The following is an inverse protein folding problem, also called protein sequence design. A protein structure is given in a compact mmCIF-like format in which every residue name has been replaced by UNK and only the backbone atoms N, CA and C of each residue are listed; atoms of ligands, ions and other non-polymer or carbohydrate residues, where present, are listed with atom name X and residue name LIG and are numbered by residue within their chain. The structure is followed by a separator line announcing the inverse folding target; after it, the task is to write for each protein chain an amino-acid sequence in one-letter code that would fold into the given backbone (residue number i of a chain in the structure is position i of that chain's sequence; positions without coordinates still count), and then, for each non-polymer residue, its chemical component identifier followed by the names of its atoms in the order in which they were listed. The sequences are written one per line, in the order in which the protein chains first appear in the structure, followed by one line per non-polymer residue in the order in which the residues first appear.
data_IF_559843200561
#
_entry.id   IF_559843200561
#
_cell.length_a   1.000
_cell.length_b   1.000
_cell.length_c   1.000
_cell.angle_alpha   90.00
_cell.angle_beta   90.00
_cell.angle_gamma   90.00
#
_symmetry.space_group_name_H-M   'P 1'
#
loop_
_entity.id
_entity.type
_entity.pdbx_description
1 polymer ?
#
# COMPACT_ATOMS: atom_id res chain seq x y z
N UNK A 1 -60.99 -13.82 37.97
CA UNK A 1 -61.09 -12.04 38.02
C UNK A 1 -59.41 -11.81 38.11
N UNK A 2 -58.86 -12.11 36.69
CA UNK A 2 -57.19 -11.66 36.45
C UNK A 2 -57.44 -10.77 35.16
N UNK A 3 -56.90 -9.49 35.14
CA UNK A 3 -56.91 -8.12 34.30
C UNK A 3 -55.97 -8.53 32.91
N UNK A 4 -56.01 -8.59 31.89
CA UNK A 4 -55.49 -8.21 31.09
C UNK A 4 -54.88 -7.07 30.42
N UNK A 5 -53.76 -7.03 30.96
CA UNK A 5 -52.91 -5.80 30.18
C UNK A 5 -52.60 -5.52 29.05
N UNK A 6 -53.38 -4.42 28.71
CA UNK A 6 -53.05 -4.03 26.87
C UNK A 6 -51.92 -2.33 26.75
N UNK A 7 -51.28 -2.70 26.14
CA UNK A 7 -49.95 -1.38 25.81
C UNK A 7 -50.66 -1.14 24.58
N UNK A 8 -50.69 0.64 24.87
CA UNK A 8 -51.16 1.42 24.11
C UNK A 8 -49.69 1.35 23.12
N UNK A 9 -50.54 1.49 21.74
CA UNK A 9 -49.69 1.97 20.44
C UNK A 9 -48.84 3.55 20.43
N UNK A 10 -47.93 3.91 20.73
CA UNK A 10 -47.66 5.33 19.76
C UNK A 10 -47.52 5.64 18.64
N UNK A 11 -48.18 6.73 18.90
CA UNK A 11 -48.21 7.58 17.13
C UNK A 11 -47.20 8.22 17.17
N UNK A 12 -46.59 7.66 15.72
CA UNK A 12 -45.71 8.47 14.88
C UNK A 12 -45.54 10.34 14.96
N UNK A 13 -44.10 10.71 15.08
CA UNK A 13 -44.62 12.26 15.98
C UNK A 13 -43.68 13.20 14.38
N UNK A 14 -44.21 13.73 13.60
CA UNK A 14 -43.40 13.97 12.36
C UNK A 14 -42.37 15.05 13.30
N UNK A 15 -41.04 14.52 11.75
CA UNK A 15 -39.64 15.11 11.87
C UNK A 15 -39.52 16.46 11.08
N UNK A 16 -39.28 17.66 12.08
CA UNK A 16 -39.19 18.88 11.77
C UNK A 16 -37.93 19.41 10.56
N UNK A 17 -38.29 19.91 9.25
CA UNK A 17 -37.19 19.90 8.64
C UNK A 17 -36.07 20.85 9.20
N UNK A 18 -35.09 20.48 9.19
CA UNK A 18 -33.29 21.23 9.61
C UNK A 18 -32.98 22.59 8.51
N UNK A 19 -33.26 23.40 8.58
CA UNK A 19 -33.00 24.69 7.66
C UNK A 19 -31.10 24.72 7.64
N UNK A 20 -31.00 24.25 6.40
CA UNK A 20 -29.55 24.61 6.23
C UNK A 20 -28.53 25.71 6.23
N UNK A 21 -28.57 26.12 7.48
CA UNK A 21 -27.60 27.51 7.42
C UNK A 21 -26.33 27.84 7.66
N UNK A 22 -25.76 28.07 6.28
CA UNK A 22 -25.12 29.38 6.06
C UNK A 22 -23.67 29.49 7.13
N UNK A 23 -23.12 28.32 7.49
CA UNK A 23 -21.97 28.34 8.17
C UNK A 23 -20.36 28.22 7.46
N UNK A 24 -20.53 27.87 6.08
CA UNK A 24 -20.12 27.69 5.36
C UNK A 24 -18.71 28.17 4.17
N UNK A 25 -18.84 29.72 4.72
CA UNK A 25 -17.98 30.57 4.04
C UNK A 25 -16.51 30.86 4.56
N UNK A 26 -15.60 31.02 4.27
CA UNK A 26 -14.21 31.69 5.17
C UNK A 26 -13.18 30.69 5.94
N UNK A 27 -13.12 29.88 5.67
CA UNK A 27 -11.20 29.80 6.26
C UNK A 27 -10.54 29.64 5.36
N UNK A 28 -9.42 30.23 5.43
CA UNK A 28 -8.17 30.00 4.16
C UNK A 28 -7.62 28.63 4.63
N UNK A 29 -7.86 27.35 4.09
CA UNK A 29 -7.35 26.00 3.61
C UNK A 29 -6.11 26.13 3.32
N UNK A 30 -5.08 26.05 4.14
CA UNK A 30 -3.84 25.48 3.90
C UNK A 30 -4.17 24.43 3.54
N UNK A 31 -3.38 24.31 2.24
CA UNK A 31 -3.67 23.01 1.04
C UNK A 31 -2.56 21.71 1.50
N UNK A 32 -2.98 21.16 2.55
CA UNK A 32 -1.87 19.89 2.89
C UNK A 32 -2.42 18.98 1.81
N UNK A 33 -1.24 19.06 0.93
CA UNK A 33 -0.69 17.78 -0.16
C UNK A 33 -0.31 16.87 1.23
N UNK A 34 -1.18 15.67 0.97
CA UNK A 34 -0.54 14.90 2.02
C UNK A 34 0.85 14.14 1.57
N UNK A 35 1.62 14.60 1.63
CA UNK A 35 3.46 14.19 1.46
C UNK A 35 3.65 13.18 2.40
N UNK A 36 3.06 12.30 1.72
CA UNK A 36 3.43 10.70 2.23
C UNK A 36 4.83 10.22 1.64
N UNK A 37 5.68 11.29 1.20
CA UNK A 37 7.08 10.92 0.72
C UNK A 37 8.18 12.24 1.82
N UNK A 38 7.98 11.76 3.28
CA UNK A 38 9.50 12.87 3.71
C UNK A 38 11.04 11.94 3.51
N UNK A 39 11.13 12.70 2.63
CA UNK A 39 12.53 12.44 2.44
C UNK A 39 12.89 13.92 3.60
N UNK A 40 13.29 13.65 4.47
CA UNK A 40 13.85 14.49 5.48
C UNK A 40 15.35 14.18 6.61
N UNK A 41 16.23 14.39 5.70
CA UNK A 41 17.68 15.28 6.16
C UNK A 41 17.45 15.95 7.07
N UNK A 42 17.14 16.15 8.33
CA UNK A 42 17.69 17.33 8.96
C UNK A 42 18.51 17.38 9.71
N UNK A 43 20.00 18.05 9.52
CA UNK A 43 20.97 18.67 10.07
C UNK A 43 20.58 19.38 11.24
N UNK A 44 20.51 19.15 12.29
CA UNK A 44 20.46 20.25 13.06
C UNK A 44 22.08 20.91 13.46
N UNK A 45 22.06 22.08 13.24
CA UNK A 45 22.96 22.98 13.72
C UNK A 45 22.25 23.32 14.80
N UNK A 46 22.48 23.12 16.15
CA UNK A 46 22.23 23.08 17.75
C UNK A 46 23.33 24.84 17.73
N UNK A 47 22.82 25.70 17.70
CA UNK A 47 22.85 26.98 17.96
C UNK A 47 22.98 27.38 20.01
N UNK A 48 24.24 26.70 20.25
CA UNK A 48 24.36 26.68 22.37
C UNK A 48 24.69 28.40 22.13
N UNK A 49 24.76 29.15 23.11
CA UNK A 49 24.73 30.12 23.15
C UNK A 49 25.28 29.98 24.87
N UNK A 50 26.69 30.40 25.19
CA UNK A 50 27.56 30.06 26.31
C UNK A 50 28.49 31.10 25.79
N UNK A 51 28.41 31.64 26.63
CA UNK A 51 29.69 32.83 27.16
C UNK A 51 30.84 32.32 28.00
N UNK A 52 31.84 33.18 27.71
CA UNK A 52 33.21 32.94 28.23
C UNK A 52 33.73 32.32 29.12
N UNK A 53 34.88 32.00 28.90
CA UNK A 53 36.20 31.34 29.13
C UNK A 53 37.70 30.87 28.39
N UNK A 54 38.21 31.61 28.29
CA UNK A 54 39.92 31.69 26.88
C UNK A 54 40.64 30.59 27.38
N UNK A 55 41.31 29.65 27.04
CA UNK A 55 42.78 29.05 26.54
C UNK A 55 43.11 29.38 25.33
N UNK A 56 44.45 30.12 25.07
CA UNK A 56 44.83 30.29 23.89
C UNK A 56 44.94 29.15 23.62
N UNK A 57 45.03 28.19 22.36
CA UNK A 57 45.00 26.82 21.93
C UNK A 57 45.46 27.01 20.15
N UNK A 58 46.56 26.75 20.01
CA UNK A 58 47.03 26.97 18.93
C UNK A 58 46.34 26.75 17.50
N UNK A 59 46.56 27.44 16.29
CA UNK A 59 46.37 27.51 14.63
C UNK A 59 45.61 26.26 14.37
N UNK A 60 44.74 25.78 14.39
CA UNK A 60 44.76 24.17 13.81
C UNK A 60 43.79 24.55 12.64
N UNK A 61 44.78 24.13 11.18
CA UNK A 61 44.48 24.80 10.09
C UNK A 61 43.36 23.27 9.91
N UNK A 62 42.29 23.79 9.72
CA UNK A 62 40.79 23.04 9.24
C UNK A 62 41.34 23.60 7.90
N UNK A 63 41.52 22.04 7.17
CA UNK A 63 41.75 22.12 5.88
C UNK A 63 40.11 21.23 5.22
N UNK A 64 39.38 22.50 4.94
CA UNK A 64 38.17 22.10 4.72
C UNK A 64 38.43 21.63 3.32
N UNK A 65 37.76 19.89 3.30
CA UNK A 65 37.85 19.28 2.02
C UNK A 65 36.34 19.73 1.78
N UNK A 66 36.45 20.53 0.52
CA UNK A 66 34.79 20.41 -0.05
C UNK A 66 34.95 20.04 -0.90
N UNK A 67 33.90 18.31 0.15
CA UNK A 67 33.23 17.48 -1.15
C UNK A 67 32.35 18.36 -2.24
N UNK A 68 32.13 17.75 -3.17
CA UNK A 68 31.57 18.16 -3.99
C UNK A 68 29.91 17.71 -3.55
N UNK A 69 29.22 18.00 -3.90
CA UNK A 69 27.84 17.84 -3.52
C UNK A 69 27.77 16.70 -4.93
N UNK A 70 27.57 15.38 -4.64
CA UNK A 70 27.27 14.16 -4.98
C UNK A 70 25.67 14.67 -5.73
N UNK A 71 25.16 14.72 -6.88
CA UNK A 71 23.71 15.28 -7.28
C UNK A 71 23.21 13.86 -7.47
N UNK A 72 21.81 13.91 -6.61
CA UNK A 72 21.39 12.70 -6.67
C UNK A 72 20.40 12.03 -7.55
N UNK A 73 20.55 11.13 -8.31
CA UNK A 73 20.24 11.01 -9.71
C UNK A 73 18.97 9.94 -9.63
N UNK A 74 18.92 9.93 -8.30
CA UNK A 74 17.56 8.49 -8.02
C UNK A 74 16.04 8.59 -9.01
N UNK A 75 15.88 9.90 -9.09
CA UNK A 75 14.39 10.35 -9.55
C UNK A 75 14.65 10.37 -10.75
N UNK A 76 15.97 10.75 -11.32
CA UNK A 76 16.27 10.64 -13.06
C UNK A 76 16.35 9.25 -13.53
N UNK A 77 17.10 8.17 -12.47
CA UNK A 77 17.22 6.80 -12.77
C UNK A 77 15.71 6.47 -12.96
N UNK A 78 14.76 6.37 -12.01
CA UNK A 78 13.42 5.74 -12.02
C UNK A 78 12.62 6.52 -13.41
N UNK A 79 13.18 7.76 -13.94
CA UNK A 79 11.60 8.00 -14.51
C UNK A 79 12.82 7.40 -16.11
N UNK A 80 14.05 7.16 -16.52
CA UNK A 80 14.64 6.77 -17.66
C UNK A 80 14.24 5.45 -17.27
N UNK A 81 14.10 4.50 -16.35
CA UNK A 81 13.80 3.13 -16.26
C UNK A 81 12.00 2.74 -16.94
N UNK A 82 11.31 3.82 -15.87
CA UNK A 82 9.90 3.80 -16.51
C UNK A 82 9.84 4.49 -18.59
N UNK A 83 10.72 4.71 -19.03
CA UNK A 83 10.85 5.20 -20.05
C UNK A 83 10.44 6.71 -20.07
N UNK A 84 10.29 7.26 -19.34
CA UNK A 84 9.67 8.82 -19.31
C UNK A 84 10.33 9.98 -19.87
N UNK A 85 10.31 10.57 -20.96
CA UNK A 85 11.47 11.27 -21.82
C UNK A 85 11.21 12.62 -21.15
N UNK A 86 12.40 13.69 -20.99
CA UNK A 86 12.71 15.12 -20.12
C UNK A 86 11.00 15.94 -20.75
N UNK A 87 11.47 16.16 -21.84
CA UNK A 87 9.76 16.49 -22.82
C UNK A 87 8.53 15.92 -22.32
N UNK A 88 8.07 15.23 -21.89
CA UNK A 88 6.98 14.46 -21.37
C UNK A 88 6.85 14.55 -20.29
N UNK A 89 8.00 14.97 -19.38
CA UNK A 89 7.74 15.40 -17.48
C UNK A 89 7.65 17.08 -17.96
N UNK A 90 7.94 17.46 -18.99
CA UNK A 90 7.71 19.40 -19.11
C UNK A 90 6.75 19.26 -19.37
N UNK A 91 5.73 18.33 -19.90
CA UNK A 91 4.58 19.08 -21.02
C UNK A 91 3.49 18.40 -19.51
N UNK A 92 3.67 17.64 -18.58
CA UNK A 92 3.08 17.06 -17.62
C UNK A 92 3.00 17.99 -16.48
N UNK A 93 4.35 18.94 -15.96
CA UNK A 93 4.30 19.76 -15.13
C UNK A 93 3.74 20.87 -16.21
N UNK A 94 3.22 21.50 -17.06
CA UNK A 94 2.83 22.62 -17.87
C UNK A 94 0.81 21.91 -17.29
N UNK A 95 0.68 21.30 -17.31
CA UNK A 95 -1.00 20.02 -17.16
C UNK A 95 -1.04 20.70 -15.91
N UNK A 96 0.08 20.02 -14.89
CA UNK A 96 0.23 20.36 -13.26
C UNK A 96 -0.57 22.03 -13.08
N UNK A 97 0.23 22.48 -13.86
CA UNK A 97 -0.07 24.45 -13.41
C UNK A 97 -1.30 24.42 -14.06
N UNK A 98 -1.88 23.97 -15.35
CA UNK A 98 -3.49 24.58 -15.71
C UNK A 98 -4.16 23.95 -14.90
N UNK A 99 -4.28 22.60 -14.24
CA UNK A 99 -5.22 21.79 -13.69
C UNK A 99 -4.96 22.10 -12.13
N UNK A 100 -3.89 23.14 -11.73
CA UNK A 100 -4.06 23.36 -10.62
C UNK A 100 -3.16 22.17 -9.11
N UNK A 101 -2.58 21.89 -9.67
CA UNK A 101 -1.76 20.74 -9.09
C UNK A 101 -0.23 21.25 -9.14
N UNK A 102 0.16 22.11 -9.86
CA UNK A 102 1.23 23.08 -10.07
C UNK A 102 1.48 23.57 -8.23
N UNK A 103 2.24 24.31 -7.68
CA UNK A 103 2.83 25.34 -6.57
C UNK A 103 1.88 26.32 -6.72
N UNK A 104 1.13 26.76 -7.79
CA UNK A 104 -0.02 27.50 -7.50
C UNK A 104 -1.20 27.36 -9.06
N UNK A 105 -2.06 27.73 -9.29
CA UNK A 105 -2.45 27.72 -10.88
C UNK A 105 -2.61 28.74 -11.58
N UNK A 106 -2.27 28.22 -12.39
CA UNK A 106 -1.70 28.50 -13.71
C UNK A 106 0.29 28.80 -14.02
N UNK A 107 0.77 28.36 -12.46
CA UNK A 107 2.58 28.17 -12.38
C UNK A 107 2.77 26.47 -13.06
N UNK A 108 3.11 26.68 -13.79
CA UNK A 108 4.01 25.09 -13.99
C UNK A 108 5.17 24.78 -12.88
N UNK A 109 4.99 23.39 -12.87
CA UNK A 109 5.59 22.99 -12.04
C UNK A 109 7.11 22.91 -13.11
N UNK A 110 8.23 22.78 -12.73
CA UNK A 110 9.58 22.70 -13.83
C UNK A 110 10.87 22.24 -12.68
N UNK A 111 11.98 21.63 -13.24
CA UNK A 111 12.84 21.02 -12.92
C UNK A 111 12.70 20.01 -12.17
N UNK A 112 13.04 20.00 -10.55
CA UNK A 112 12.66 18.73 -9.73
C UNK A 112 11.44 18.86 -9.86
N UNK A 113 10.38 19.57 -9.24
CA UNK A 113 8.81 19.39 -8.56
C UNK A 113 8.34 19.07 -9.71
N UNK A 114 8.64 19.45 -11.11
CA UNK A 114 8.01 18.25 -12.22
C UNK A 114 8.40 16.43 -12.30
N UNK A 115 9.49 16.64 -11.70
CA UNK A 115 10.07 15.13 -11.90
C UNK A 115 9.81 14.42 -10.89
N UNK A 116 9.52 15.26 -9.58
CA UNK A 116 9.04 14.49 -8.53
C UNK A 116 7.68 14.02 -8.71
N UNK A 117 6.93 15.21 -9.40
CA UNK A 117 5.69 14.40 -9.88
C UNK A 117 5.11 13.60 -11.15
N UNK A 118 6.48 13.44 -11.67
CA UNK A 118 6.31 12.33 -12.61
C UNK A 118 6.54 11.39 -12.13
N UNK A 119 7.26 11.14 -11.46
CA UNK A 119 7.48 10.25 -10.42
C UNK A 119 6.00 9.32 -9.53
N UNK A 120 4.95 10.27 -9.21
CA UNK A 120 4.12 10.16 -8.78
C UNK A 120 3.09 9.55 -9.77
N UNK A 121 2.85 10.04 -11.39
CA UNK A 121 2.10 9.71 -12.16
C UNK A 121 2.77 8.56 -13.12
N UNK A 122 3.76 7.60 -12.75
CA UNK A 122 4.36 6.76 -13.41
C UNK A 122 3.49 5.51 -12.24
N UNK A 123 3.75 5.70 -10.88
CA UNK A 123 2.90 4.93 -10.31
C UNK A 123 1.61 4.93 -10.29
N UNK A 124 1.23 6.01 -10.37
CA UNK A 124 -0.82 6.32 -10.97
C UNK A 124 -1.50 5.66 -12.54
N UNK A 125 -0.13 5.41 -12.96
CA UNK A 125 -0.40 4.83 -15.19
C UNK A 125 -0.08 3.74 -14.83
N UNK A 126 0.84 2.74 -13.84
CA UNK A 126 1.09 1.29 -13.61
C UNK A 126 -0.34 0.61 -12.78
N UNK A 127 -0.96 1.60 -11.82
CA UNK A 127 -2.07 1.25 -11.48
C UNK A 127 -3.41 0.67 -12.11
N UNK A 128 -2.90 2.08 -12.92
CA UNK A 128 -4.35 2.25 -13.80
C UNK A 128 -3.75 0.71 -14.85
N UNK A 129 -2.85 0.66 -15.40
CA UNK A 129 -2.79 -0.72 -16.38
C UNK A 129 -2.72 -2.12 -15.69
N UNK A 130 -2.70 -2.25 -14.23
CA UNK A 130 -2.26 -3.26 -14.15
C UNK A 130 -4.41 -3.58 -13.80
N UNK A 131 -4.95 -2.05 -13.41
CA UNK A 131 -6.61 -2.91 -12.95
C UNK A 131 -6.63 -2.20 -11.36
N UNK A 132 -5.09 -2.21 -10.64
CA UNK A 132 -5.68 -2.02 -9.24
C UNK A 132 -6.61 -0.88 -8.96
N UNK A 133 -6.53 0.31 -9.39
CA UNK A 133 -7.58 1.52 -9.66
C UNK A 133 -7.95 2.05 -10.77
N UNK A 134 -9.29 1.96 -11.04
CA UNK A 134 -9.86 2.50 -12.20
C UNK A 134 -9.32 4.21 -12.21
N UNK A 135 -9.24 4.89 -13.42
CA UNK A 135 -9.57 6.40 -13.81
C UNK A 135 -10.05 7.37 -12.72
N UNK A 136 -11.36 6.78 -12.57
CA UNK A 136 -12.93 7.22 -11.89
C UNK A 136 -12.57 7.13 -10.37
N UNK A 137 -11.54 5.81 -9.61
CA UNK A 137 -11.48 6.20 -8.48
C UNK A 137 -10.40 6.85 -8.09
N UNK A 138 -9.65 7.10 -8.91
CA UNK A 138 -8.15 8.22 -8.80
C UNK A 138 -8.93 9.45 -8.92
N UNK A 139 -9.62 10.03 -10.61
CA UNK A 139 -10.91 11.24 -10.22
C UNK A 139 -11.24 11.39 -8.80
N UNK A 140 -12.12 10.79 -8.49
CA UNK A 140 -12.86 10.77 -7.25
C UNK A 140 -11.92 10.93 -5.85
N UNK A 141 -10.77 9.91 -5.66
CA UNK A 141 -10.14 10.87 -4.76
C UNK A 141 -9.53 11.86 -4.65
N UNK A 142 -9.22 12.40 -5.80
CA UNK A 142 -8.56 13.58 -5.66
C UNK A 142 -9.93 14.69 -5.27
N UNK A 143 -10.65 14.53 -6.16
CA UNK A 143 -11.83 15.58 -5.81
C UNK A 143 -12.46 15.53 -4.25
N UNK A 144 -12.28 14.32 -3.50
CA UNK A 144 -12.45 14.21 -2.43
C UNK A 144 -11.46 14.62 -1.42
N UNK A 145 -10.02 14.56 -1.84
CA UNK A 145 -9.13 15.38 -1.16
C UNK A 145 -8.85 17.36 -2.00
N UNK A 146 -10.25 17.13 -2.15
CA UNK A 146 -10.22 19.33 -2.73
C UNK A 146 -9.95 19.67 -4.00
N UNK A 147 -9.55 18.79 -4.77
CA UNK A 147 -8.75 19.65 -6.45
C UNK A 147 -10.69 19.66 -7.01
N UNK A 148 -10.38 20.61 -7.68
CA UNK A 148 -11.69 20.83 -8.93
C UNK A 148 -12.36 19.52 -9.24
N UNK A 149 -13.57 18.97 -9.73
CA UNK A 149 -13.81 17.91 -10.40
C UNK A 149 -13.72 17.79 -12.07
N UNK A 150 -13.19 19.26 -12.70
CA UNK A 150 -12.84 19.61 -13.85
C UNK A 150 -11.48 19.81 -14.18
N UNK A 151 -10.68 19.93 -12.90
CA UNK A 151 -9.20 19.38 -12.93
C UNK A 151 -8.82 18.39 -12.79
N UNK A 152 -9.52 17.74 -12.31
CA UNK A 152 -8.73 16.47 -12.12
C UNK A 152 -9.33 15.57 -13.56
N UNK A 153 -10.53 15.54 -13.71
CA UNK A 153 -10.93 15.02 -15.52
C UNK A 153 -9.24 15.50 -16.17
N UNK A 154 -9.44 17.28 -16.27
CA UNK A 154 -7.95 17.45 -17.38
C UNK A 154 -6.90 16.65 -17.07
N UNK A 155 -6.70 16.69 -15.57
CA UNK A 155 -5.14 16.10 -15.63
C UNK A 155 -5.64 14.50 -15.69
N UNK A 156 -6.22 13.88 -15.42
CA UNK A 156 -6.46 12.06 -15.78
C UNK A 156 -6.91 11.59 -17.15
N UNK A 157 -7.28 12.90 -17.96
CA UNK A 157 -7.72 12.77 -19.63
C UNK A 157 -6.27 12.86 -20.06
N UNK A 158 -5.13 13.73 -20.16
CA UNK A 158 -3.53 13.53 -20.14
C UNK A 158 -2.92 12.55 -19.96
N UNK A 159 -3.10 12.20 -18.61
CA UNK A 159 -2.53 10.71 -18.09
C UNK A 159 -2.58 10.10 -18.96
N UNK A 160 -3.93 9.32 -19.15
CA UNK A 160 -4.75 8.15 -20.22
C UNK A 160 -4.35 8.56 -21.17
N UNK A 161 -4.17 9.21 -22.18
CA UNK A 161 -4.12 9.98 -23.53
C UNK A 161 -2.85 10.01 -24.43
N UNK A 162 -1.82 10.49 -22.79
CA UNK A 162 0.00 10.73 -23.66
C UNK A 162 0.72 10.17 -22.70
N UNK A 163 0.88 10.34 -21.29
CA UNK A 163 1.54 10.20 -19.90
C UNK A 163 1.49 8.50 -20.25
N UNK A 164 0.67 8.20 -20.08
CA UNK A 164 0.37 6.45 -19.58
C UNK A 164 1.28 5.78 -20.86
N UNK A 165 0.80 6.14 -21.66
CA UNK A 165 1.38 5.02 -23.33
C UNK A 165 3.03 5.13 -23.12
N UNK A 166 3.26 6.19 -22.45
CA UNK A 166 4.72 6.38 -22.84
C UNK A 166 5.90 5.26 -21.52
N UNK A 167 4.96 4.83 -20.39
CA UNK A 167 4.91 3.98 -19.24
C UNK A 167 5.04 3.00 -19.73
N UNK A 168 4.08 2.37 -20.07
CA UNK A 168 3.47 0.60 -20.29
C UNK A 168 3.99 -0.09 -21.21
N UNK A 169 5.22 0.82 -21.73
CA UNK A 169 6.04 0.16 -22.75
C UNK A 169 7.59 -1.24 -22.70
N UNK A 170 7.22 -1.04 -21.45
CA UNK A 170 8.10 -2.76 -21.04
C UNK A 170 8.13 -3.90 -20.90
N UNK A 171 8.24 -4.62 -21.57
CA UNK A 171 7.89 -6.19 -21.66
C UNK A 171 7.54 -6.56 -20.12
N UNK A 172 6.30 -7.10 -19.96
CA UNK A 172 6.64 -8.04 -18.95
C UNK A 172 7.20 -9.48 -19.37
N UNK A 173 8.39 -10.11 -18.25
CA UNK A 173 8.82 -11.32 -18.72
C UNK A 173 7.62 -12.36 -18.69
N UNK A 174 7.70 -13.29 -19.77
CA UNK A 174 7.13 -14.28 -19.77
C UNK A 174 7.42 -15.55 -18.58
N UNK A 175 6.31 -15.67 -18.06
CA UNK A 175 6.28 -17.06 -16.51
C UNK A 175 6.49 -18.19 -17.31
N UNK A 176 7.74 -18.26 -16.44
CA UNK A 176 7.91 -19.64 -16.79
C UNK A 176 7.39 -20.87 -15.96
N UNK A 177 7.21 -21.97 -16.42
CA UNK A 177 6.43 -22.96 -15.99
C UNK A 177 6.74 -23.29 -14.02
N UNK A 178 5.85 -23.81 -13.20
CA UNK A 178 6.33 -23.72 -11.96
C UNK A 178 6.58 -25.01 -11.81
N UNK A 179 7.25 -25.39 -10.93
CA UNK A 179 7.97 -26.90 -9.94
C UNK A 179 6.52 -27.40 -9.31
N UNK A 180 6.64 -28.62 -9.45
CA UNK A 180 5.29 -29.55 -9.05
C UNK A 180 5.14 -30.10 -7.86
N UNK A 181 5.84 -29.31 -6.46
CA UNK A 181 5.43 -29.95 -5.47
C UNK A 181 6.36 -28.58 -4.34
N UNK A 182 5.52 -27.93 -3.24
CA UNK A 182 5.83 -26.95 -2.21
C UNK A 182 7.00 -28.21 -1.32
N UNK A 183 8.08 -28.17 -0.74
CA UNK A 183 8.35 -28.70 0.40
C UNK A 183 8.92 -27.69 1.21
N UNK A 184 8.85 -27.77 2.37
CA UNK A 184 9.08 -27.55 3.51
C UNK A 184 10.40 -26.73 3.43
N UNK A 185 11.40 -26.19 3.93
CA UNK A 185 12.57 -25.82 3.97
C UNK A 185 13.35 -26.04 4.74
N UNK A 186 14.42 -26.10 5.21
CA UNK A 186 15.71 -26.33 6.06
C UNK A 186 14.79 -25.75 8.06
N UNK A 187 14.34 -24.84 8.07
CA UNK A 187 13.93 -23.79 9.48
C UNK A 187 12.18 -24.76 8.75
N UNK A 188 11.65 -25.42 8.40
CA UNK A 188 10.20 -25.81 8.24
C UNK A 188 9.25 -25.01 8.14
N UNK A 189 9.54 -23.76 7.31
CA UNK A 189 9.20 -22.57 6.48
C UNK A 189 8.27 -22.83 5.32
N UNK A 190 7.26 -22.39 4.48
CA UNK A 190 7.05 -22.94 2.78
C UNK A 190 6.53 -21.49 2.90
N UNK A 191 6.63 -20.73 1.79
CA UNK A 191 5.83 -19.59 1.61
C UNK A 191 6.00 -18.23 2.67
N UNK A 192 5.41 -18.12 3.39
CA UNK A 192 5.52 -17.02 4.68
C UNK A 192 6.97 -17.73 5.73
N UNK A 193 7.75 -16.55 5.56
CA UNK A 193 8.98 -16.62 6.54
C UNK A 193 9.88 -17.15 5.26
N UNK A 194 9.64 -17.57 4.33
CA UNK A 194 11.17 -18.46 3.36
C UNK A 194 11.64 -17.10 2.73
N UNK A 195 13.08 -16.80 2.39
CA UNK A 195 13.79 -15.96 1.35
C UNK A 195 13.10 -16.11 0.32
N UNK A 196 13.32 -15.15 -0.48
CA UNK A 196 13.18 -14.69 -1.85
C UNK A 196 14.04 -15.80 -2.73
N UNK A 197 15.49 -16.58 -2.61
CA UNK A 197 16.51 -17.65 -2.89
C UNK A 197 15.56 -18.93 -2.53
N UNK A 198 14.72 -19.14 -1.55
CA UNK A 198 13.84 -20.62 -1.91
C UNK A 198 12.96 -20.02 -2.43
N UNK A 199 12.14 -19.22 -2.27
CA UNK A 199 10.20 -19.29 -3.28
C UNK A 199 11.17 -19.03 -4.85
N UNK A 200 12.42 -18.41 -5.14
CA UNK A 200 12.68 -18.91 -6.65
C UNK A 200 12.86 -20.02 -6.77
N UNK A 201 13.23 -20.85 -6.07
CA UNK A 201 13.98 -22.40 -6.23
C UNK A 201 12.48 -23.22 -6.12
N UNK A 202 11.33 -22.90 -5.34
CA UNK A 202 10.69 -23.98 -4.81
C UNK A 202 9.36 -23.58 -6.17
N UNK A 203 9.49 -22.09 -6.11
CA UNK A 203 8.11 -21.58 -6.93
C UNK A 203 8.48 -21.05 -8.83
N UNK A 204 7.73 -21.32 -9.77
CA UNK A 204 8.13 -20.19 -10.94
C UNK A 204 7.60 -19.16 -10.74
N UNK A 205 8.23 -18.37 -11.80
CA UNK A 205 8.04 -16.73 -11.46
C UNK A 205 7.04 -16.59 -12.48
N UNK A 206 6.45 -15.69 -11.45
CA UNK A 206 4.75 -15.27 -11.78
C UNK A 206 4.98 -13.63 -12.56
N UNK A 207 3.23 -13.25 -12.81
CA UNK A 207 3.31 -12.06 -13.47
C UNK A 207 3.28 -11.08 -12.57
N UNK A 208 4.41 -10.06 -12.34
CA UNK A 208 4.47 -9.19 -11.65
C UNK A 208 3.03 -7.58 -11.46
N UNK A 209 2.82 -7.97 -12.85
CA UNK A 209 1.41 -6.84 -13.40
C UNK A 209 0.12 -7.41 -12.47
N UNK A 210 0.35 -8.68 -12.54
CA UNK A 210 -1.44 -9.40 -11.56
C UNK A 210 -1.39 -9.10 -10.13
N UNK A 211 -0.04 -9.40 -9.60
CA UNK A 211 0.28 -9.13 -8.11
C UNK A 211 -0.40 -7.47 -7.89
N UNK A 212 1.03 -6.68 -8.59
CA UNK A 212 0.36 -4.83 -8.37
C UNK A 212 -1.63 -5.08 -8.82
N UNK A 213 -1.73 -5.51 -9.28
CA UNK A 213 -3.33 -4.91 -10.15
C UNK A 213 -4.15 -5.85 -8.75
N UNK A 214 -3.43 -6.79 -8.18
CA UNK A 214 -4.58 -7.15 -6.99
C UNK A 214 -4.18 -6.51 -5.48
N UNK A 215 -2.62 -6.08 -5.43
CA UNK A 215 -2.25 -6.00 -3.89
C UNK A 215 -2.22 -4.33 -4.10
N UNK A 216 -2.34 -3.53 -5.49
CA UNK A 216 -1.97 -1.92 -5.38
C UNK A 216 -0.31 -1.97 -4.78
N UNK A 217 0.74 -2.90 -4.79
CA UNK A 217 2.11 -3.09 -4.43
C UNK A 217 2.49 -2.59 -5.79
N UNK A 218 3.40 -1.45 -5.92
CA UNK A 218 3.84 -0.68 -6.51
C UNK A 218 4.87 -1.43 -7.77
N UNK A 219 4.37 -1.66 -9.08
CA UNK A 219 5.47 -2.18 -9.86
C UNK A 219 6.30 -1.49 -10.56
N UNK A 220 7.62 -2.62 -9.73
CA UNK A 220 8.84 -2.28 -9.83
C UNK A 220 9.53 -3.02 -8.81
N UNK A 221 8.87 -3.73 -7.54
CA UNK A 221 9.80 -4.56 -7.09
C UNK A 221 9.07 -5.61 -6.32
N UNK A 222 7.88 -5.82 -6.85
CA UNK A 222 7.09 -7.21 -6.43
C UNK A 222 7.66 -8.28 -6.62
N UNK A 223 7.85 -9.34 -5.43
CA UNK A 223 8.36 -10.35 -5.99
C UNK A 223 7.25 -11.42 -6.40
N UNK A 224 6.56 -11.88 -7.49
CA UNK A 224 5.55 -13.21 -7.82
C UNK A 224 6.10 -14.37 -8.28
N UNK A 225 5.12 -15.16 -7.93
CA UNK A 225 5.68 -16.49 -7.78
C UNK A 225 4.43 -17.23 -7.92
N UNK A 226 4.41 -18.24 -8.99
CA UNK A 226 3.14 -18.98 -9.64
C UNK A 226 3.90 -20.45 -8.62
N UNK A 227 2.32 -20.62 -7.45
CA UNK A 227 2.34 -21.79 -6.59
C UNK A 227 1.84 -22.39 -7.89
N UNK A 228 1.72 -24.26 -7.14
CA UNK A 228 1.51 -25.01 -8.26
C UNK A 228 -0.75 -25.34 -7.93
N UNK A 229 -0.78 -24.87 -7.04
CA UNK A 229 -2.43 -25.12 -7.78
C UNK A 229 -2.89 -23.88 -8.74
N UNK A 230 -1.98 -22.91 -9.17
CA UNK A 230 -2.53 -21.97 -10.56
C UNK A 230 -2.40 -20.31 -9.78
N UNK A 231 -2.20 -19.56 -8.29
CA UNK A 231 -2.58 -19.07 -7.74
C UNK A 231 -1.35 -18.35 -7.69
N UNK A 232 -1.42 -16.81 -7.93
CA UNK A 232 0.29 -16.11 -7.64
C UNK A 232 0.62 -16.13 -5.94
N UNK A 233 1.29 -16.12 -5.57
CA UNK A 233 1.80 -15.90 -4.50
C UNK A 233 3.12 -14.59 -5.00
N UNK A 234 2.45 -13.41 -3.73
CA UNK A 234 3.04 -12.17 -4.15
C UNK A 234 3.75 -11.28 -3.12
N UNK A 235 5.03 -11.31 -2.74
CA UNK A 235 6.19 -10.74 -2.02
C UNK A 235 5.93 -9.58 -1.56
N UNK A 236 5.36 -9.13 -0.72
CA UNK A 236 5.20 -7.67 -0.16
C UNK A 236 6.64 -7.03 0.33
N UNK A 237 7.57 -6.21 -0.18
CA UNK A 237 8.15 -5.12 0.12
C UNK A 237 7.99 -3.92 0.91
N UNK A 238 7.71 -3.80 2.19
CA UNK A 238 7.34 -2.66 2.76
C UNK A 238 9.15 -2.33 2.44
N UNK A 239 8.93 -0.81 2.56
CA UNK A 239 10.09 0.02 2.46
C UNK A 239 11.52 -0.19 2.79
N UNK A 240 11.55 -1.50 3.70
CA UNK A 240 12.92 -1.91 4.03
C UNK A 240 13.13 -3.47 3.32
N UNK A 241 12.40 -3.88 2.43
CA UNK A 241 12.73 -5.12 1.61
C UNK A 241 12.43 -6.31 2.49
N UNK A 242 12.99 -7.75 2.36
CA UNK A 242 12.32 -8.54 3.01
C UNK A 242 13.33 -9.17 4.41
N UNK A 243 12.39 -9.00 5.68
CA UNK A 243 13.28 -8.95 6.88
C UNK A 243 13.94 -9.70 7.00
N UNK A 244 15.75 -9.64 7.43
CA UNK A 244 16.62 -9.94 7.18
C UNK A 244 16.77 -11.00 6.41
N UNK A 245 16.13 -10.84 4.31
CA UNK A 245 15.61 -11.77 3.90
C UNK A 245 14.45 -13.18 3.68
N UNK A 246 13.83 -12.64 4.95
CA UNK A 246 12.52 -13.20 4.61
C UNK A 246 10.83 -12.18 4.70
N UNK A 247 10.34 -13.27 3.95
CA UNK A 247 8.98 -12.49 3.34
C UNK A 247 8.15 -12.87 5.20
N UNK A 248 7.63 -11.67 5.90
CA UNK A 248 6.87 -11.59 6.96
C UNK A 248 5.39 -11.32 6.23
N UNK A 249 5.19 -11.19 5.30
CA UNK A 249 4.05 -10.36 4.32
C UNK A 249 3.86 -10.99 3.13
N UNK A 250 3.01 -11.48 2.42
CA UNK A 250 2.72 -11.98 1.00
C UNK A 250 1.25 -12.04 0.71
N UNK A 251 1.09 -12.20 -0.29
CA UNK A 251 -0.44 -11.70 -0.77
C UNK A 251 -0.56 -12.82 -1.64
N UNK A 252 -1.75 -13.80 -1.66
CA UNK A 252 -2.30 -15.09 -1.87
C UNK A 252 -2.95 -14.16 -3.61
N UNK A 253 -2.88 -14.32 -4.61
CA UNK A 253 -3.47 -13.62 -5.81
C UNK A 253 -4.38 -14.58 -6.74
N UNK A 254 -5.67 -14.75 -6.56
CA UNK A 254 -6.70 -15.69 -7.39
C UNK A 254 -7.23 -14.48 -8.80
N UNK A 255 -7.05 -15.40 -9.72
CA UNK A 255 -6.74 -14.73 -11.36
C UNK A 255 -8.43 -14.89 -11.60
N UNK A 256 -9.25 -15.46 -10.77
CA UNK A 256 -10.78 -15.12 -10.42
C UNK A 256 -10.89 -15.20 -9.28
N UNK A 257 -12.07 -14.93 -8.70
CA UNK A 257 -12.29 -14.96 -7.17
C UNK A 257 -12.81 -16.35 -6.70
N UNK A 258 -12.38 -17.25 -5.92
CA UNK A 258 -13.01 -18.62 -5.27
C UNK A 258 -13.13 -18.72 -4.41
N UNK A 259 -14.37 -19.84 -3.76
CA UNK A 259 -15.01 -19.91 -2.38
C UNK A 259 -13.90 -19.60 -1.14
N UNK A 260 -14.33 -19.13 0.03
CA UNK A 260 -13.05 -18.81 0.52
C UNK A 260 -12.81 -20.06 1.56
N UNK A 261 -13.05 -21.70 1.52
CA UNK A 261 -12.48 -23.09 1.49
C UNK A 261 -11.41 -23.16 0.71
N UNK A 262 -11.57 -22.70 -0.80
CA UNK A 262 -10.42 -23.11 -1.49
C UNK A 262 -9.11 -22.31 -1.51
N UNK A 263 -9.98 -20.53 -1.18
CA UNK A 263 -8.52 -19.91 -0.72
C UNK A 263 -7.77 -20.37 0.56
N UNK A 264 -8.36 -20.63 1.40
CA UNK A 264 -7.90 -20.46 2.72
C UNK A 264 -6.89 -22.10 2.73
N UNK A 265 -7.38 -23.09 1.96
CA UNK A 265 -6.52 -24.06 1.50
C UNK A 265 -5.13 -23.67 0.80
N UNK A 266 -5.34 -22.84 -0.59
CA UNK A 266 -4.22 -22.42 -0.83
C UNK A 266 -2.97 -21.37 0.43
N UNK A 267 -4.00 -20.46 1.14
CA UNK A 267 -3.28 -19.64 2.50
C UNK A 267 -2.49 -20.71 2.94
N UNK A 268 -2.88 -21.67 3.33
CA UNK A 268 -2.39 -22.92 4.45
C UNK A 268 -1.33 -23.55 3.82
N UNK A 269 -1.26 -24.03 2.17
CA UNK A 269 -0.43 -24.06 1.92
C UNK A 269 0.67 -23.38 1.33
N UNK A 270 0.80 -22.22 2.01
CA UNK A 270 2.52 -21.28 2.13
C UNK A 270 2.45 -20.93 3.80
N UNK A 271 2.03 -22.04 4.59
CA UNK A 271 2.30 -21.93 6.10
C UNK A 271 2.88 -22.66 6.60
N UNK A 272 3.40 -22.80 7.38
CA UNK A 272 4.03 -23.71 8.20
C UNK A 272 3.38 -25.26 8.83
N UNK A 273 3.78 -26.61 8.44
CA UNK A 273 2.57 -27.75 8.65
C UNK A 273 2.24 -27.51 10.08
N UNK A 274 2.64 -26.89 10.84
CA UNK A 274 2.33 -26.98 12.76
C UNK A 274 1.22 -26.11 13.09
N UNK A 275 0.65 -25.21 11.75
CA UNK A 275 -0.29 -24.25 12.37
C UNK A 275 -2.02 -25.11 12.93
N UNK A 276 -2.29 -24.61 13.86
CA UNK A 276 -3.57 -24.85 14.43
C UNK A 276 -4.61 -23.73 14.35
N UNK A 277 -5.68 -24.37 14.56
CA UNK A 277 -7.33 -24.45 14.34
C UNK A 277 -7.19 -22.64 14.20
N UNK A 278 -8.06 -22.02 13.29
CA UNK A 278 -8.21 -20.37 13.23
C UNK A 278 -9.53 -20.05 13.60
N UNK A 279 -9.46 -18.66 14.07
CA UNK A 279 -9.81 -18.07 14.89
C UNK A 279 -10.43 -16.91 13.13
N UNK A 280 -11.55 -17.01 13.19
CA UNK A 280 -12.47 -16.18 12.00
C UNK A 280 -13.33 -15.06 12.56
N UNK A 281 -12.81 -13.70 12.40
CA UNK A 281 -13.46 -12.26 12.26
C UNK A 281 -13.61 -11.55 11.21
N UNK A 282 -15.24 -10.84 11.11
CA UNK A 282 -15.58 -10.18 9.92
C UNK A 282 -14.70 -8.73 10.67
N UNK A 283 -13.95 -8.23 9.86
CA UNK A 283 -13.87 -6.53 9.69
C UNK A 283 -14.54 -5.85 8.36
N UNK A 284 -14.63 -4.58 8.83
CA UNK A 284 -14.96 -3.22 7.83
C UNK A 284 -14.12 -2.12 7.90
N UNK A 285 -14.30 -1.66 6.63
CA UNK A 285 -13.55 -0.46 6.29
C UNK A 285 -13.42 0.45 7.42
N UNK A 286 -12.87 1.34 7.38
CA UNK A 286 -12.82 2.49 8.70
C UNK A 286 -13.73 3.52 8.23
N UNK A 287 -14.33 4.41 8.78
CA UNK A 287 -15.20 5.20 8.73
C UNK A 287 -15.42 6.96 7.39
N UNK A 288 -13.71 6.83 7.24
CA UNK A 288 -13.58 7.93 6.11
C UNK A 288 -13.13 6.67 4.88
N UNK A 289 -12.95 5.77 4.69
CA UNK A 289 -12.85 5.14 3.50
C UNK A 289 -14.07 4.57 2.74
N UNK A 290 -14.29 4.39 1.44
CA UNK A 290 -15.05 3.86 1.11
C UNK A 290 -16.03 2.21 1.63
N UNK A 291 -17.04 2.18 1.62
CA UNK A 291 -17.73 1.00 2.31
C UNK A 291 -17.17 -0.39 1.55
N UNK A 292 -16.47 -1.00 2.32
CA UNK A 292 -16.47 -2.21 2.25
C UNK A 292 -16.27 -3.01 3.45
N UNK A 293 -15.87 -4.58 3.17
CA UNK A 293 -15.19 -5.04 4.35
C UNK A 293 -14.46 -6.40 3.85
N UNK A 294 -13.84 -7.38 4.55
CA UNK A 294 -13.23 -8.53 4.58
C UNK A 294 -13.20 -9.52 5.77
N UNK A 295 -12.78 -10.60 5.42
CA UNK A 295 -12.73 -11.73 6.27
C UNK A 295 -11.49 -12.39 6.90
N UNK A 296 -11.25 -11.71 8.14
CA UNK A 296 -9.93 -12.18 9.16
C UNK A 296 -9.73 -13.55 9.62
N UNK A 297 -8.47 -14.14 9.51
CA UNK A 297 -8.55 -15.51 9.61
C UNK A 297 -7.12 -15.51 10.56
N UNK A 298 -7.03 -15.58 12.15
CA UNK A 298 -5.75 -16.46 12.64
C UNK A 298 -5.18 -17.61 12.85
N UNK A 299 -4.09 -18.29 12.95
CA UNK A 299 -3.84 -19.02 12.97
C UNK A 299 -2.47 -19.33 14.04
N UNK A 300 -2.22 -20.32 14.88
CA UNK A 300 -0.92 -20.49 15.72
C UNK A 300 0.14 -21.39 15.38
N UNK A 301 1.43 -21.03 15.29
CA UNK A 301 2.22 -22.14 14.78
C UNK A 301 3.57 -21.75 15.83
N UNK A 302 4.26 -23.07 16.05
CA UNK A 302 5.04 -22.88 17.61
C UNK A 302 6.63 -22.79 16.22
N UNK A 303 6.48 -23.00 14.73
CA UNK A 303 7.79 -23.04 13.76
C UNK A 303 7.62 -22.03 13.62
N UNK A 304 6.71 -20.80 13.54
CA UNK A 304 6.42 -19.19 12.81
C UNK A 304 7.29 -18.72 14.13
N UNK A 305 6.99 -19.06 15.24
CA UNK A 305 7.11 -18.03 16.54
C UNK A 305 8.79 -18.68 16.82
N UNK A 306 9.26 -19.69 16.84
CA UNK A 306 11.02 -19.70 16.73
C UNK A 306 11.49 -19.07 15.65
N UNK A 307 11.27 -19.19 14.34
CA UNK A 307 11.23 -18.00 13.34
C UNK A 307 11.78 -16.65 13.25
N UNK A 308 10.53 -16.15 13.85
CA UNK A 308 10.34 -14.81 14.41
C UNK A 308 11.08 -14.43 15.26
N UNK A 309 11.36 -15.20 16.31
CA UNK A 309 11.52 -14.80 18.04
C UNK A 309 13.13 -14.87 17.34
N UNK A 310 13.75 -15.63 16.26
CA UNK A 310 15.42 -15.60 16.30
C UNK A 310 15.48 -14.64 15.56
N UNK A 311 14.59 -14.07 14.39
CA UNK A 311 14.51 -12.65 13.69
C UNK A 311 15.10 -11.66 14.59
N UNK A 312 13.90 -11.22 15.60
CA UNK A 312 13.70 -10.39 16.11
C UNK A 312 12.94 -11.10 18.05
N UNK A 313 13.36 -10.82 18.65
CA UNK A 313 13.04 -11.01 19.95
C UNK A 313 12.05 -10.28 20.73
N UNK A 314 11.93 -9.52 19.93
CA UNK A 314 11.09 -8.20 20.51
C UNK A 314 9.74 -8.31 19.86
N UNK A 315 9.27 -9.44 19.08
CA UNK A 315 7.94 -9.35 18.20
C UNK A 315 6.94 -9.83 19.35
N UNK A 316 5.99 -9.13 19.42
CA UNK A 316 4.73 -9.51 20.05
C UNK A 316 3.86 -10.35 19.36
N UNK A 317 3.75 -11.37 19.66
CA UNK A 317 2.59 -12.81 19.37
C UNK A 317 3.73 -13.18 18.52
N UNK A 318 4.89 -13.85 18.34
CA UNK A 318 5.66 -14.44 17.12
C UNK A 318 5.41 -15.55 16.67
N UNK A 319 4.47 -16.15 17.23
CA UNK A 319 3.52 -18.23 17.00
C UNK A 319 2.72 -17.70 16.31
N UNK A 320 1.47 -16.05 16.27
CA UNK A 320 0.21 -15.80 15.55
C UNK A 320 0.93 -15.78 13.94
N UNK A 321 0.23 -15.70 13.27
CA UNK A 321 -0.06 -15.90 11.87
C UNK A 321 -1.64 -15.64 11.56
N UNK A 322 -1.62 -14.49 10.75
CA UNK A 322 -3.23 -14.07 9.90
C UNK A 322 -3.40 -13.87 8.66
N UNK A 323 -4.52 -14.23 7.82
CA UNK A 323 -4.60 -13.88 6.47
C UNK A 323 -6.05 -13.23 6.95
N UNK A 324 -6.15 -11.78 5.82
CA UNK A 324 -7.11 -10.52 5.75
C UNK A 324 -7.52 -11.09 4.40
N UNK A 325 -8.71 -11.52 4.42
CA UNK A 325 -9.22 -12.36 2.93
C UNK A 325 -10.38 -10.58 1.93
N UNK A 326 -9.79 -10.68 0.86
CA UNK A 326 -10.97 -9.75 0.13
C UNK A 326 -11.52 -10.69 -1.24
N UNK A 327 -12.66 -10.32 -1.42
CA UNK A 327 -13.87 -10.61 -1.94
C UNK A 327 -13.41 -10.08 -3.60
N UNK A 328 -12.77 -8.54 -3.88
CA UNK A 328 -12.38 -7.98 -5.06
C UNK A 328 -10.56 -7.79 -4.71
N UNK A 329 -10.39 -6.61 -4.08
CA UNK A 329 -8.87 -6.28 -3.92
C UNK A 329 -8.84 -5.46 -2.82
N UNK A 330 -7.30 -5.59 -2.25
CA UNK A 330 -7.21 -4.66 -0.90
C UNK A 330 -7.01 -3.40 -1.78
N UNK A 331 -6.96 -2.08 -0.40
CA UNK A 331 -6.49 -1.24 -1.18
C UNK A 331 -6.10 -0.55 0.08
N UNK A 332 -5.53 1.21 -0.46
CA UNK A 332 -4.63 1.85 0.63
C UNK A 332 -5.65 1.96 2.00
N UNK A 333 -7.07 1.86 1.89
CA UNK A 333 -8.06 2.36 2.13
C UNK A 333 -8.90 1.51 3.20
N UNK A 334 -8.37 -0.05 2.73
CA UNK A 334 -9.09 -1.39 3.53
C UNK A 334 -9.85 -2.08 2.11
N UNK A 335 -11.38 -2.70 2.33
CA UNK A 335 -11.37 -3.91 1.11
C UNK A 335 -12.23 -2.54 -0.16
N UNK A 336 -12.17 -3.11 -1.22
CA UNK A 336 -12.58 -2.18 -2.56
C UNK A 336 -13.61 -2.75 -2.53
N UNK A 337 -14.53 -3.58 -1.97
CA UNK A 337 -15.87 -4.09 -2.09
C UNK A 337 -16.40 -4.76 -0.78
N UNK A 338 -17.57 -5.25 -0.56
CA UNK A 338 -18.40 -5.49 0.54
C UNK A 338 -17.81 -7.48 0.56
N UNK A 339 -17.49 -8.17 1.65
CA UNK A 339 -16.89 -8.85 1.44
C UNK A 339 -18.08 -10.20 1.56
N UNK A 340 -17.87 -10.97 0.28
CA UNK A 340 -19.26 -12.26 -0.02
C UNK A 340 -18.90 -13.08 -0.19
N UNK A 341 -17.95 -13.78 0.49
CA UNK A 341 -17.64 -15.16 0.70
C UNK A 341 -16.94 -15.61 -0.18
N UNK A 342 -16.22 -14.87 -0.88
CA UNK A 342 -15.55 -15.30 -2.07
C UNK A 342 -14.28 -14.69 -2.19
N UNK A 343 -13.26 -15.15 -2.49
CA UNK A 343 -11.60 -14.77 -2.38
C UNK A 343 -11.42 -14.27 -3.77
N UNK A 344 -10.50 -12.56 -4.07
CA UNK A 344 -9.82 -12.86 -4.91
C UNK A 344 -8.25 -12.55 -4.39
N UNK A 345 -8.14 -11.65 -3.06
CA UNK A 345 -6.67 -11.83 -2.55
C UNK A 345 -6.84 -11.97 -1.37
N UNK A 346 -5.99 -12.96 -1.11
CA UNK A 346 -5.36 -13.00 0.87
C UNK A 346 -4.56 -12.77 1.08
N UNK A 347 -3.56 -11.80 1.67
CA UNK A 347 -2.78 -10.98 2.35
C UNK A 347 -2.75 -11.54 3.79
N UNK A 348 -1.67 -12.69 4.03
CA UNK A 348 -1.20 -13.19 4.73
C UNK A 348 0.06 -12.57 5.23
N UNK A 349 0.12 -12.64 6.89
CA UNK A 349 1.39 -12.07 7.44
C UNK A 349 1.58 -12.51 8.91
N UNK A 350 2.75 -12.40 9.55
CA UNK A 350 2.99 -12.39 11.03
C UNK A 350 1.99 -11.52 11.77
N UNK A 351 1.39 -12.31 12.79
CA UNK A 351 0.44 -11.24 13.98
C UNK A 351 -0.78 -11.85 14.44
N UNK A 352 -1.12 -11.38 14.75
CA UNK A 352 -2.90 -11.89 14.88
C UNK A 352 -3.72 -11.26 14.23
N UNK A 353 -4.92 -11.41 14.34
CA UNK A 353 -5.96 -10.50 13.77
C UNK A 353 -5.56 -8.74 13.92
N UNK A 354 -5.61 -7.78 12.45
CA UNK A 354 -5.94 -6.87 12.42
C UNK A 354 -6.44 -6.25 13.31
N UNK A 355 -6.60 -6.03 14.56
CA UNK A 355 -7.66 -5.47 15.42
C UNK A 355 -6.79 -3.98 15.73
N UNK A 356 -7.53 -2.72 15.79
CA UNK A 356 -7.54 -1.73 16.07
C UNK A 356 -7.43 -1.62 17.72
N UNK A 357 -6.11 -1.26 18.40
CA UNK A 357 -5.94 -1.06 19.68
C UNK A 357 -6.72 -0.83 20.87
N UNK A 358 -7.99 0.06 20.48
CA UNK A 358 -8.58 1.15 20.76
C UNK A 358 -10.62 0.35 20.79
N UNK A 359 -10.78 -0.49 20.13
CA UNK A 359 -12.17 -0.58 19.95
C UNK A 359 -11.78 -2.73 20.10
N UNK A 360 -10.61 -3.27 19.67
CA UNK A 360 -10.53 -4.43 19.21
C UNK A 360 -11.55 -4.72 17.55
N UNK A 361 -11.71 -3.77 17.31
CA UNK A 361 -12.25 -3.82 15.94
C UNK A 361 -11.28 -4.34 14.85
N UNK A 362 -11.49 -5.25 13.82
CA UNK A 362 -11.11 -5.10 12.31
C UNK A 362 -11.33 -4.90 11.46
N UNK A 363 -10.22 -3.69 11.54
CA UNK A 363 -9.97 -3.04 9.90
C UNK A 363 -9.44 -3.89 8.57
N UNK A 364 -10.04 -3.90 7.79
CA UNK A 364 -9.80 -4.19 6.07
C UNK A 364 -8.79 -2.57 5.97
#
# INVERSE_FOLDING_TARGET
MSESSTCPSRGAMPVPAAAEGEWARRRPVLRALSAAVVLGVVALASTACSDDARPAAAPTTSSATTEAPTEDTSVQDFLDEAGVPAALVTDLGRVAGSTGYGLSRGVPLAGADARSFAVVQVRTCRDMASGFRSRTEFESADVANGAGAADARALYDYLTATFCPAVDSQPSPSPAAAPTTAQDDAAGTRGLLSTDAQLSALYGPGATSECAAATGQPSGRAYAYLLPSGQLLCGDMFDGGPWDGHFIHVDVVFSSPVPEEEALAAVASILPADITAPTALAGVNPPYSPPGSCQSVAWQSTTAGSVVTRINPGWSNPDRVSAVLYSDRQTVDGSASAYDGTVRVATVGIGGHNTNSIDDDITC
#
